data_IF_802361727398
#
_entry.id   IF_802361727398
#
_cell.length_a   1.000
_cell.length_b   1.000
_cell.length_c   1.000
_cell.angle_alpha   90.00
_cell.angle_beta   90.00
_cell.angle_gamma   90.00
#
_symmetry.space_group_name_H-M   'P 1'
#
loop_
_entity.id
_entity.type
_entity.pdbx_description
1 polymer ?
#
# COMPACT_ATOMS: atom_id res chain seq x y z
N UNK A 1 56.36 9.03 -58.67
CA UNK A 1 54.81 9.44 -57.67
C UNK A 1 53.85 8.14 -57.76
N UNK A 2 53.73 7.79 -56.16
CA UNK A 2 53.16 6.99 -55.76
C UNK A 2 52.64 7.76 -54.04
N UNK A 3 51.75 8.04 -53.72
CA UNK A 3 51.49 8.56 -52.94
C UNK A 3 50.03 7.42 -52.12
N UNK A 4 50.89 7.16 -50.36
CA UNK A 4 49.81 5.71 -49.78
C UNK A 4 49.31 7.22 -48.93
N UNK A 5 47.91 6.88 -49.42
CA UNK A 5 47.32 6.92 -48.15
C UNK A 5 46.78 6.19 -47.03
N UNK A 6 46.83 6.64 -45.44
CA UNK A 6 46.41 6.02 -44.53
C UNK A 6 45.11 5.95 -44.70
N UNK A 7 44.37 4.29 -44.29
CA UNK A 7 43.40 3.67 -44.12
C UNK A 7 43.23 3.67 -42.32
N UNK A 8 41.88 4.84 -41.55
CA UNK A 8 41.69 4.98 -40.33
C UNK A 8 40.31 4.19 -40.46
N UNK A 9 40.68 2.93 -39.36
CA UNK A 9 39.70 1.75 -39.23
C UNK A 9 38.11 2.80 -37.85
N UNK A 10 37.45 2.98 -38.56
CA UNK A 10 35.68 3.08 -38.19
C UNK A 10 35.51 1.97 -37.23
N UNK A 11 35.70 1.94 -35.90
CA UNK A 11 34.98 0.76 -34.87
C UNK A 11 33.70 1.49 -34.75
N UNK A 12 32.60 0.63 -35.33
CA UNK A 12 31.32 0.67 -35.14
C UNK A 12 30.60 0.27 -33.78
N UNK A 13 30.22 0.68 -33.15
CA UNK A 13 29.69 0.70 -31.96
C UNK A 13 27.74 0.44 -31.68
N UNK A 14 27.62 -0.75 -31.60
CA UNK A 14 26.62 -0.94 -31.45
C UNK A 14 25.83 -0.41 -30.21
N UNK A 15 24.84 0.61 -30.55
CA UNK A 15 24.06 0.80 -29.54
C UNK A 15 23.08 0.10 -29.71
N UNK A 16 22.38 -0.96 -28.60
CA UNK A 16 21.12 -1.76 -28.46
C UNK A 16 20.33 -0.54 -28.34
N UNK A 17 19.25 0.28 -28.61
CA UNK A 17 18.72 0.73 -28.19
C UNK A 17 17.19 0.22 -27.95
N UNK A 18 16.79 -0.51 -26.62
CA UNK A 18 15.30 -0.46 -26.45
C UNK A 18 14.64 -0.02 -27.47
N UNK A 19 13.69 -0.32 -28.34
CA UNK A 19 12.36 -0.07 -29.36
C UNK A 19 11.07 0.13 -28.20
N UNK A 20 10.87 1.23 -27.50
CA UNK A 20 9.75 1.12 -26.76
C UNK A 20 8.73 1.41 -28.04
N UNK A 21 8.23 -0.03 -28.72
CA UNK A 21 7.11 -0.23 -29.85
C UNK A 21 6.02 0.24 -28.91
N UNK A 22 5.52 1.63 -29.34
CA UNK A 22 3.81 2.09 -28.78
C UNK A 22 2.89 0.68 -29.24
N UNK A 23 2.49 -0.11 -28.40
CA UNK A 23 0.71 -0.47 -28.83
C UNK A 23 0.08 0.42 -29.16
N UNK A 24 -1.00 0.17 -30.51
CA UNK A 24 -1.93 0.89 -30.98
C UNK A 24 -3.19 -0.01 -29.83
N UNK A 25 -3.37 0.10 -29.65
CA UNK A 25 -4.81 0.23 -28.27
C UNK A 25 -5.91 0.71 -29.37
N UNK A 26 -6.95 -0.82 -29.60
CA UNK A 26 -8.51 -0.07 -30.27
C UNK A 26 -9.05 0.34 -29.37
N UNK A 27 -10.09 1.53 -29.65
CA UNK A 27 -11.04 1.93 -28.53
C UNK A 27 -11.68 1.31 -27.55
N UNK A 28 -12.45 1.64 -26.79
CA UNK A 28 -13.06 0.66 -25.77
C UNK A 28 -14.88 0.54 -26.82
N UNK A 29 -15.25 -0.50 -26.57
CA UNK A 29 -16.80 -0.63 -27.21
C UNK A 29 -17.43 0.36 -26.32
N UNK A 30 -19.01 0.61 -26.70
CA UNK A 30 -20.23 1.57 -25.91
C UNK A 30 -20.42 0.99 -24.47
N UNK A 31 -20.74 -0.35 -24.60
CA UNK A 31 -21.21 -1.12 -23.61
C UNK A 31 -20.51 -1.22 -22.44
N UNK A 32 -19.16 -0.99 -22.57
CA UNK A 32 -18.50 -0.60 -21.19
C UNK A 32 -17.95 0.61 -20.99
N UNK A 33 -18.68 1.88 -21.08
CA UNK A 33 -18.84 3.40 -20.71
C UNK A 33 -19.14 3.38 -19.31
N UNK A 34 -18.06 3.96 -18.89
CA UNK A 34 -19.08 3.94 -17.11
C UNK A 34 -19.31 5.17 -16.86
N UNK A 35 -19.70 5.37 -15.86
CA UNK A 35 -20.10 6.77 -14.67
C UNK A 35 -19.10 7.52 -14.43
N UNK A 36 -17.81 6.65 -14.14
CA UNK A 36 -16.76 6.95 -13.50
C UNK A 36 -15.85 7.12 -14.60
N UNK A 37 -14.97 8.42 -15.05
CA UNK A 37 -14.10 8.03 -16.19
C UNK A 37 -12.79 8.45 -15.35
N UNK A 38 -11.63 7.86 -15.50
CA UNK A 38 -9.97 7.91 -15.07
C UNK A 38 -9.65 9.49 -15.62
N UNK A 39 -10.12 10.83 -14.70
CA UNK A 39 -9.50 11.95 -15.82
C UNK A 39 -8.23 12.15 -14.80
N UNK A 40 -7.98 12.04 -13.50
CA UNK A 40 -6.27 12.12 -12.88
C UNK A 40 -5.72 11.09 -13.13
N UNK A 41 -5.50 10.70 -14.50
CA UNK A 41 -4.28 9.97 -14.63
C UNK A 41 -3.83 10.55 -16.36
N UNK A 42 -2.31 10.01 -16.22
CA UNK A 42 -1.87 10.40 -17.78
C UNK A 42 -2.93 9.71 -18.67
N UNK A 43 -2.44 10.03 -19.81
CA UNK A 43 -3.27 9.54 -20.91
C UNK A 43 -3.15 7.74 -21.48
N UNK A 44 -1.93 7.76 -21.47
CA UNK A 44 -1.59 6.00 -21.54
C UNK A 44 -1.54 5.11 -20.37
N UNK A 45 -1.34 5.55 -18.96
CA UNK A 45 -2.09 4.67 -18.16
C UNK A 45 -3.72 4.60 -17.73
N UNK A 46 -4.51 5.70 -18.21
CA UNK A 46 -5.53 5.58 -18.42
C UNK A 46 -6.38 4.88 -19.95
N UNK A 47 -5.47 4.65 -20.38
CA UNK A 47 -5.61 3.68 -21.94
C UNK A 47 -5.37 2.34 -21.53
N UNK A 48 -4.65 1.94 -20.66
CA UNK A 48 -3.78 0.57 -20.29
C UNK A 48 -4.99 0.28 -19.41
N UNK A 49 -5.85 0.62 -18.26
CA UNK A 49 -6.68 0.58 -17.02
C UNK A 49 -7.67 0.24 -17.54
N UNK A 50 -8.20 0.99 -18.33
CA UNK A 50 -9.40 1.10 -19.17
C UNK A 50 -9.75 -0.34 -20.53
N UNK A 51 -8.30 -0.91 -20.89
CA UNK A 51 -8.43 -1.59 -21.38
C UNK A 51 -8.53 -3.38 -20.58
N UNK A 52 -7.71 -2.91 -19.71
CA UNK A 52 -7.71 -4.31 -18.60
C UNK A 52 -9.59 -4.34 -18.01
N UNK A 53 -9.46 -3.24 -17.42
CA UNK A 53 -11.05 -3.43 -17.08
C UNK A 53 -11.83 -3.81 -18.30
N UNK A 54 -12.12 -3.56 -19.57
CA UNK A 54 -13.29 -3.62 -20.33
C UNK A 54 -13.20 -5.42 -20.63
N UNK A 55 -11.89 -5.87 -20.54
CA UNK A 55 -11.23 -6.95 -21.13
C UNK A 55 -12.24 -7.83 -20.08
N UNK A 56 -12.38 -7.49 -18.58
CA UNK A 56 -11.97 -8.48 -17.28
C UNK A 56 -13.63 -7.99 -16.81
N UNK A 57 -14.28 -7.00 -17.50
CA UNK A 57 -15.74 -6.87 -16.38
C UNK A 57 -16.98 -7.71 -16.14
N UNK A 58 -17.73 -7.66 -15.38
CA UNK A 58 -18.59 -8.75 -14.83
C UNK A 58 -18.25 -10.17 -14.76
N UNK A 59 -17.16 -10.55 -14.90
CA UNK A 59 -16.92 -12.01 -15.10
C UNK A 59 -16.05 -12.55 -12.93
N UNK A 60 -16.69 -11.85 -12.76
CA UNK A 60 -16.35 -12.24 -10.78
C UNK A 60 -14.94 -12.10 -10.58
N UNK A 61 -13.59 -11.11 -11.57
CA UNK A 61 -12.65 -10.80 -11.21
C UNK A 61 -12.26 -9.92 -9.93
N UNK A 62 -11.04 -9.90 -9.48
CA UNK A 62 -10.99 -8.61 -8.61
C UNK A 62 -9.17 -7.82 -8.30
N UNK A 63 -9.30 -6.77 -8.25
CA UNK A 63 -8.20 -5.63 -8.22
C UNK A 63 -7.77 -6.10 -6.34
N UNK A 64 -6.49 -6.17 -6.21
CA UNK A 64 -5.54 -5.56 -4.94
C UNK A 64 -4.93 -4.51 -4.80
N UNK A 65 -5.06 -3.87 -3.83
CA UNK A 65 -3.90 -2.52 -3.79
C UNK A 65 -3.58 -2.51 -2.73
N UNK A 66 -2.68 -1.80 -2.51
CA UNK A 66 -1.99 -1.13 -1.01
C UNK A 66 -2.68 0.04 -0.84
N UNK A 67 -2.93 0.63 0.70
CA UNK A 67 -3.63 2.25 0.97
C UNK A 67 -2.73 2.69 1.05
N UNK A 68 -1.47 2.95 2.33
CA UNK A 68 -0.38 4.15 2.22
C UNK A 68 0.50 4.50 1.15
N UNK A 69 0.62 5.39 0.61
CA UNK A 69 1.48 5.85 -0.51
C UNK A 69 0.67 5.87 -2.11
N UNK A 70 -0.12 4.55 -1.87
CA UNK A 70 -0.77 3.61 -3.09
C UNK A 70 -1.95 4.57 -3.54
N UNK A 71 -2.79 4.28 -2.31
CA UNK A 71 -4.23 4.96 -2.73
C UNK A 71 -4.35 6.09 -2.22
N UNK A 72 -3.88 6.94 -1.30
CA UNK A 72 -3.76 7.98 -0.95
C UNK A 72 -2.15 8.33 -0.97
N UNK A 73 -1.84 9.56 -0.79
CA UNK A 73 -0.68 10.19 -0.22
C UNK A 73 -0.46 10.02 0.58
N UNK A 74 1.23 9.91 0.76
CA UNK A 74 1.30 10.19 2.70
C UNK A 74 0.95 8.52 3.51
N UNK A 75 1.26 8.31 4.60
CA UNK A 75 1.23 7.19 5.56
C UNK A 75 0.17 7.45 6.94
N UNK A 76 -0.94 7.05 7.04
CA UNK A 76 -1.97 7.00 7.79
C UNK A 76 -1.68 6.67 9.40
N UNK A 77 -0.70 5.62 9.73
CA UNK A 77 -0.02 5.54 11.13
C UNK A 77 1.25 6.74 11.47
N UNK A 78 2.48 6.67 10.49
CA UNK A 78 3.53 7.74 10.30
C UNK A 78 2.67 9.12 10.96
N UNK A 79 1.27 9.44 10.29
CA UNK A 79 0.86 11.00 10.64
C UNK A 79 0.04 10.56 12.06
N UNK A 80 -0.59 9.24 11.88
CA UNK A 80 -1.33 9.43 13.32
C UNK A 80 -0.44 8.92 14.69
N UNK A 81 0.24 8.21 14.62
CA UNK A 81 1.62 8.51 15.57
C UNK A 81 1.72 9.72 16.20
N UNK A 82 2.34 9.92 15.87
CA UNK A 82 2.65 11.90 16.41
C UNK A 82 1.79 13.10 16.32
N UNK A 83 0.63 12.68 15.46
CA UNK A 83 -0.69 13.53 15.97
C UNK A 83 -1.46 13.02 17.23
N UNK A 84 -1.58 11.54 17.55
CA UNK A 84 -2.14 11.53 18.78
C UNK A 84 -0.93 12.01 20.19
N UNK A 85 0.46 11.44 19.86
CA UNK A 85 1.36 11.78 21.02
C UNK A 85 1.00 13.31 21.86
N UNK A 86 1.27 14.35 20.24
CA UNK A 86 1.13 15.80 20.80
C UNK A 86 0.10 15.89 21.53
N UNK A 87 -0.71 15.28 21.26
CA UNK A 87 -1.86 15.38 22.29
C UNK A 87 -2.17 15.21 23.32
N UNK A 88 -1.22 14.09 23.84
CA UNK A 88 -1.48 13.14 24.99
C UNK A 88 -2.27 12.07 25.04
N UNK A 89 -2.74 11.78 23.74
CA UNK A 89 -3.58 10.96 23.68
C UNK A 89 -2.66 9.54 23.76
N UNK A 90 -1.74 9.19 22.34
CA UNK A 90 -0.22 8.24 22.82
C UNK A 90 0.16 8.90 23.65
N UNK A 91 1.17 8.13 24.48
CA UNK A 91 2.40 8.62 25.78
C UNK A 91 3.13 7.05 25.75
N UNK A 92 4.31 7.19 26.59
CA UNK A 92 5.48 6.15 26.56
C UNK A 92 4.85 5.44 28.07
N UNK A 93 3.68 6.02 29.05
CA UNK A 93 3.05 5.82 29.70
C UNK A 93 2.15 5.04 29.57
N UNK A 94 1.39 5.24 28.52
CA UNK A 94 0.14 4.34 27.85
C UNK A 94 0.16 3.32 26.89
N UNK A 95 1.40 3.34 26.28
CA UNK A 95 2.22 2.32 25.56
C UNK A 95 2.07 1.01 26.32
N UNK A 96 1.60 -0.05 25.45
CA UNK A 96 1.70 -1.38 25.86
C UNK A 96 2.75 -1.49 26.26
N UNK A 97 2.97 -2.24 27.57
CA UNK A 97 4.67 -2.89 27.77
C UNK A 97 4.85 -3.77 27.16
N UNK A 98 4.21 -4.53 26.56
CA UNK A 98 4.87 -5.48 25.78
C UNK A 98 5.57 -4.70 24.20
N UNK A 99 5.67 -3.29 23.77
CA UNK A 99 5.89 -2.99 22.88
C UNK A 99 7.31 -1.65 23.40
N UNK A 100 7.55 -1.99 24.38
CA UNK A 100 8.70 -1.45 25.12
C UNK A 100 10.18 -2.54 24.32
N UNK A 101 10.40 -2.66 23.13
CA UNK A 101 11.02 -3.58 22.74
C UNK A 101 13.22 -3.12 23.40
N UNK A 102 13.24 -1.72 23.37
CA UNK A 102 14.16 -0.66 23.42
C UNK A 102 14.25 0.04 24.50
N UNK A 103 15.28 -0.09 25.03
CA UNK A 103 15.07 1.93 26.24
C UNK A 103 14.47 3.04 25.11
N UNK A 104 14.66 3.76 25.89
CA UNK A 104 14.25 4.58 25.40
C UNK A 104 15.59 6.07 25.21
N UNK A 105 16.04 6.28 23.97
CA UNK A 105 16.85 7.16 24.06
C UNK A 105 17.05 8.70 23.69
N UNK A 106 16.47 8.83 26.11
CA UNK A 106 16.31 9.72 26.06
C UNK A 106 17.58 10.50 26.66
N UNK A 107 17.84 11.93 26.49
CA UNK A 107 19.04 13.19 27.25
C UNK A 107 18.61 14.17 28.02
N UNK A 108 19.50 15.48 28.48
CA UNK A 108 18.64 16.20 29.29
C UNK A 108 17.80 17.14 28.38
N UNK A 109 18.21 17.31 26.97
CA UNK A 109 17.55 18.01 25.87
C UNK A 109 16.52 17.49 25.34
N UNK A 110 15.87 16.37 25.06
CA UNK A 110 15.63 15.52 24.38
C UNK A 110 14.75 14.02 25.25
N UNK A 111 13.39 14.18 25.20
CA UNK A 111 12.52 12.56 25.79
C UNK A 111 12.07 12.64 24.19
N UNK A 112 12.55 11.27 23.57
CA UNK A 112 11.91 10.53 22.35
C UNK A 112 10.77 10.63 22.70
N UNK A 113 10.50 10.81 21.32
CA UNK A 113 9.01 10.54 20.54
C UNK A 113 9.09 9.11 20.53
N UNK A 114 7.43 8.60 20.68
CA UNK A 114 7.06 7.06 19.88
C UNK A 114 7.16 7.19 18.17
N UNK A 115 7.37 8.55 17.85
CA UNK A 115 7.52 8.57 16.21
C UNK A 115 9.27 8.32 15.87
N UNK A 116 10.10 8.60 17.15
CA UNK A 116 11.62 8.42 17.17
C UNK A 116 11.58 7.36 17.13
N UNK A 117 10.78 6.29 18.66
CA UNK A 117 10.98 5.29 18.82
C UNK A 117 10.72 3.46 17.88
N UNK A 118 9.88 4.17 16.85
CA UNK A 118 9.25 3.65 15.68
C UNK A 118 10.17 3.38 14.74
N UNK A 119 11.11 4.83 14.57
CA UNK A 119 12.07 4.92 13.34
C UNK A 119 13.53 4.28 13.90
N UNK A 120 13.90 3.89 15.01
CA UNK A 120 15.06 3.15 15.59
C UNK A 120 14.23 1.67 15.48
N UNK A 121 13.53 1.38 15.39
CA UNK A 121 12.73 -0.45 15.07
C UNK A 121 13.30 -0.09 13.67
N UNK A 122 12.89 0.26 12.97
CA UNK A 122 12.47 0.40 11.16
C UNK A 122 14.62 0.60 11.18
N UNK A 123 15.03 1.29 11.47
CA UNK A 123 16.61 1.27 11.18
C UNK A 123 17.41 -0.40 11.96
N UNK A 124 16.49 -0.90 12.75
CA UNK A 124 17.18 -2.64 13.22
C UNK A 124 16.40 -3.27 12.14
N UNK A 125 15.32 -3.51 11.73
CA UNK A 125 14.58 -4.47 11.23
C UNK A 125 13.09 -3.66 10.72
N UNK A 126 12.33 -3.90 9.44
CA UNK A 126 11.04 -3.15 8.99
C UNK A 126 9.82 -4.43 9.97
N UNK A 127 10.45 -5.57 9.92
CA UNK A 127 9.81 -6.94 10.76
C UNK A 127 9.58 -6.57 12.18
N UNK A 128 10.40 -5.74 12.80
CA UNK A 128 10.27 -5.28 14.29
C UNK A 128 9.67 -3.64 13.88
N UNK A 129 9.29 -3.22 13.35
CA UNK A 129 8.94 -1.96 12.86
C UNK A 129 7.07 -1.33 12.74
N UNK A 130 7.04 -2.64 11.41
CA UNK A 130 5.35 -2.52 10.86
C UNK A 130 4.35 -3.29 11.75
N UNK A 131 4.83 -4.23 12.59
CA UNK A 131 4.45 -4.90 13.29
C UNK A 131 3.75 -3.67 14.86
N UNK A 132 4.48 -2.85 14.98
CA UNK A 132 5.20 -2.05 16.19
C UNK A 132 4.03 -0.76 16.09
N UNK A 133 4.14 -0.01 14.77
CA UNK A 133 3.49 1.51 14.45
C UNK A 133 1.48 0.17 14.23
N UNK A 134 1.17 -0.57 13.78
CA UNK A 134 -0.26 -0.96 13.85
C UNK A 134 -0.71 -0.92 15.64
N UNK A 135 0.29 -1.83 16.08
CA UNK A 135 0.15 -2.18 18.02
C UNK A 135 0.15 -0.94 18.49
N UNK A 136 1.09 0.28 18.34
CA UNK A 136 1.04 1.37 19.10
C UNK A 136 -0.32 2.14 19.36
N UNK A 137 -1.21 1.57 18.75
CA UNK A 137 -2.79 2.44 18.88
C UNK A 137 -3.25 1.26 20.14
N UNK A 138 -2.88 0.35 20.59
CA UNK A 138 -3.33 -0.17 21.71
C UNK A 138 -3.73 0.20 22.84
N UNK A 139 -5.17 -0.67 23.72
CA UNK A 139 -5.76 0.39 24.74
C UNK A 139 -6.76 1.46 24.33
N UNK A 140 -6.76 2.05 23.41
CA UNK A 140 -7.97 2.73 22.34
C UNK A 140 -8.96 2.12 21.88
N UNK A 141 -9.94 1.94 21.78
CA UNK A 141 -11.65 1.70 21.13
C UNK A 141 -11.61 2.24 19.44
N UNK A 142 -11.98 1.35 18.54
CA UNK A 142 -11.92 1.81 16.99
C UNK A 142 -13.22 2.73 17.45
N UNK A 143 -13.76 3.21 17.77
CA UNK A 143 -14.50 4.45 17.71
C UNK A 143 -14.06 5.41 18.43
N UNK A 144 -13.01 5.71 19.28
CA UNK A 144 -11.83 6.92 19.98
C UNK A 144 -11.00 6.74 17.80
N UNK A 145 -10.40 6.03 18.30
CA UNK A 145 -9.44 5.74 16.78
C UNK A 145 -10.27 6.20 15.14
N UNK A 146 -11.62 5.56 15.24
CA UNK A 146 -12.30 6.50 14.21
C UNK A 146 -12.59 8.15 14.11
N UNK A 147 -12.64 8.67 15.46
CA UNK A 147 -12.61 10.01 15.75
C UNK A 147 -11.54 10.91 15.50
N UNK A 148 -10.39 10.17 15.93
CA UNK A 148 -9.18 10.23 15.24
C UNK A 148 -8.78 10.76 13.78
N UNK A 149 -9.21 9.53 13.45
CA UNK A 149 -8.61 9.37 11.88
C UNK A 149 -9.35 10.54 11.45
N UNK A 150 -10.68 10.25 11.62
CA UNK A 150 -11.56 11.40 11.01
C UNK A 150 -10.98 13.11 11.22
N UNK A 151 -10.25 13.16 12.22
CA UNK A 151 -9.50 14.51 12.40
C UNK A 151 -8.46 14.63 11.61
N UNK A 152 -7.53 13.69 11.68
CA UNK A 152 -6.16 13.90 10.61
C UNK A 152 -5.96 13.58 9.91
N UNK A 153 -7.63 12.98 9.00
CA UNK A 153 -8.13 13.22 7.55
C UNK A 153 -8.70 14.90 6.84
N UNK A 154 -8.97 15.46 7.82
CA UNK A 154 -9.56 16.88 7.92
C UNK A 154 -8.36 17.75 7.84
N UNK A 155 -6.80 17.11 8.48
CA UNK A 155 -5.95 18.35 9.08
C UNK A 155 -5.45 18.86 7.74
N UNK A 156 -5.49 20.20 7.59
CA UNK A 156 -4.68 20.80 6.49
C UNK A 156 -3.91 21.56 6.87
N UNK A 157 -2.87 21.09 7.96
CA UNK A 157 -1.36 21.46 8.26
C UNK A 157 -0.48 20.34 8.45
N UNK A 158 0.80 20.24 8.61
CA UNK A 158 1.82 19.06 8.82
C UNK A 158 1.69 19.09 10.42
N UNK A 159 2.43 17.88 10.80
CA UNK A 159 2.21 17.46 12.73
C UNK A 159 3.99 17.17 12.36
N UNK A 160 4.02 18.34 13.76
CA UNK A 160 5.62 18.50 14.35
C UNK A 160 5.49 16.92 15.27
N UNK A 161 7.10 17.21 14.84
CA UNK A 161 7.47 15.80 15.58
C UNK A 161 9.16 15.90 15.87
N UNK A 162 9.90 14.90 16.88
CA UNK A 162 11.31 14.81 16.57
C UNK A 162 11.58 13.88 16.64
N UNK A 163 12.69 13.32 16.00
CA UNK A 163 13.62 12.11 15.92
C UNK A 163 15.02 11.90 15.85
N UNK A 164 15.48 11.10 16.27
CA UNK A 164 16.97 10.63 16.33
C UNK A 164 17.26 10.22 14.67
N UNK A 165 18.26 11.02 14.09
CA UNK A 165 19.12 10.42 12.68
C UNK A 165 20.20 10.01 13.26
N UNK A 166 20.62 8.69 13.22
CA UNK A 166 21.10 8.58 13.58
C UNK A 166 21.79 8.70 15.53
N UNK A 167 22.79 9.42 15.54
CA UNK A 167 23.05 10.41 16.47
C UNK A 167 23.16 12.01 17.29
N UNK A 168 21.70 12.77 15.78
CA UNK A 168 21.36 13.62 16.16
C UNK A 168 19.88 13.65 15.98
N UNK A 169 19.01 15.12 17.29
CA UNK A 169 17.82 14.62 17.01
C UNK A 169 17.43 15.91 15.90
N UNK A 170 16.41 15.04 15.47
CA UNK A 170 16.31 16.37 14.26
C UNK A 170 14.65 16.82 14.09
N UNK A 171 14.45 17.80 13.40
CA UNK A 171 12.83 18.22 14.00
C UNK A 171 11.70 17.94 12.41
N UNK A 172 10.96 17.19 12.24
CA UNK A 172 10.23 16.78 11.18
C UNK A 172 8.80 17.46 11.19
N UNK A 173 8.10 17.27 9.90
CA UNK A 173 6.70 18.07 10.06
C UNK A 173 6.07 17.26 8.68
N UNK A 174 5.33 15.95 9.61
CA UNK A 174 4.59 14.85 9.26
C UNK A 174 3.24 14.97 8.35
N UNK A 175 3.27 15.06 7.12
CA UNK A 175 1.71 15.45 5.99
C UNK A 175 1.18 14.14 7.00
N UNK A 176 -0.59 14.73 7.22
CA UNK A 176 -1.69 14.00 6.72
C UNK A 176 -1.97 13.40 5.49
N UNK A 177 -2.83 12.10 5.79
CA UNK A 177 -2.96 11.69 4.22
C UNK A 177 -4.04 12.39 3.15
N UNK A 178 -3.86 12.71 2.03
CA UNK A 178 -4.99 12.96 0.98
C UNK A 178 -4.94 11.70 -0.36
N UNK A 179 -6.16 11.90 0.20
CA UNK A 179 -6.54 10.81 -1.34
C UNK A 179 -6.57 11.43 -2.44
N UNK A 180 -5.66 10.32 -3.56
CA UNK A 180 -5.53 10.29 -4.80
C UNK A 180 -6.43 10.22 -5.25
N UNK A 181 -7.15 11.51 -5.95
CA UNK A 181 -7.95 11.57 -7.05
C UNK A 181 -8.17 10.72 -7.88
N UNK A 182 -7.14 10.44 -8.83
CA UNK A 182 -7.11 9.23 -9.66
C UNK A 182 -7.42 7.93 -8.88
N UNK A 183 -6.87 7.51 -7.60
CA UNK A 183 -7.18 6.35 -7.03
C UNK A 183 -8.72 6.27 -6.89
N UNK A 184 -9.08 7.54 -6.31
CA UNK A 184 -11.01 7.17 -5.90
C UNK A 184 -11.50 7.17 -7.27
N UNK A 185 -11.03 7.57 -8.71
CA UNK A 185 -12.39 7.13 -9.96
C UNK A 185 -11.28 5.47 -9.84
N UNK A 186 -10.59 5.69 -10.28
CA UNK A 186 -10.19 3.65 -10.34
C UNK A 186 -11.02 2.72 -9.89
N UNK A 187 -10.98 3.01 -8.55
CA UNK A 187 -11.88 1.87 -7.42
C UNK A 187 -13.36 1.99 -8.11
N UNK A 188 -13.95 3.43 -7.86
CA UNK A 188 -15.59 3.17 -8.15
C UNK A 188 -15.36 2.80 -9.66
N UNK A 189 -14.57 2.98 -10.94
CA UNK A 189 -14.47 2.64 -11.93
C UNK A 189 -14.40 0.57 -12.24
N UNK A 190 -13.61 0.23 -11.21
CA UNK A 190 -13.24 -1.16 -11.48
C UNK A 190 -14.90 -1.29 -10.96
N UNK A 191 -15.13 -1.47 -9.30
CA UNK A 191 -16.69 -1.85 -8.96
C UNK A 191 -17.83 -1.17 -9.72
N UNK A 192 -18.02 -1.13 -10.80
CA UNK A 192 -18.86 0.14 -11.93
C UNK A 192 -18.95 -1.48 -12.98
N UNK A 193 -17.37 -2.04 -13.09
CA UNK A 193 -17.36 -2.77 -14.21
C UNK A 193 -17.69 -4.12 -13.99
N UNK A 194 -18.12 -4.73 -12.44
CA UNK A 194 -18.46 -5.85 -11.87
C UNK A 194 -16.87 -6.10 -11.21
N UNK A 195 -15.69 -5.80 -10.97
CA UNK A 195 -14.61 -6.07 -10.46
C UNK A 195 -14.41 -5.65 -8.99
N UNK A 196 -14.36 -6.62 -8.24
CA UNK A 196 -14.39 -6.56 -6.88
C UNK A 196 -12.71 -5.60 -6.66
N UNK A 197 -13.00 -4.94 -5.69
CA UNK A 197 -12.10 -4.47 -5.12
C UNK A 197 -11.15 -4.73 -3.74
N UNK A 198 -10.13 -4.97 -3.57
CA UNK A 198 -9.76 -5.70 -1.91
C UNK A 198 -8.44 -4.41 -1.71
N UNK A 199 -8.57 -4.34 -0.65
CA UNK A 199 -7.11 -3.15 0.05
C UNK A 199 -6.34 -4.39 0.65
N UNK A 200 -4.92 -4.56 0.59
CA UNK A 200 -3.97 -5.09 1.34
C UNK A 200 -2.66 -4.41 1.91
N UNK A 201 -3.00 -4.05 3.31
CA UNK A 201 -1.89 -2.57 3.19
C UNK A 201 -1.24 -3.59 4.69
N UNK A 202 0.04 -2.80 4.61
CA UNK A 202 0.51 -3.06 6.06
C UNK A 202 1.02 -2.22 7.24
N UNK A 203 -0.46 -1.16 7.39
CA UNK A 203 -1.45 -1.08 8.39
C UNK A 203 -2.53 -1.30 9.47
N UNK A 204 -2.63 -0.75 10.30
CA UNK A 204 -3.39 -1.82 10.73
C UNK A 204 -5.22 -1.71 9.82
N UNK A 205 -5.36 -2.77 9.93
CA UNK A 205 -6.73 -2.97 9.29
C UNK A 205 -8.08 -2.16 9.13
N UNK A 206 -8.35 -2.13 10.72
CA UNK A 206 -9.29 -1.41 10.89
C UNK A 206 -9.02 0.26 10.78
N UNK A 207 -7.97 0.80 11.17
CA UNK A 207 -7.56 2.26 11.11
C UNK A 207 -7.48 2.83 9.11
N UNK A 208 -7.45 1.39 8.22
CA UNK A 208 -7.37 1.45 6.93
C UNK A 208 -8.90 1.75 6.33
N UNK A 209 -9.94 0.75 7.32
CA UNK A 209 -11.10 0.49 6.58
C UNK A 209 -12.14 1.69 6.86
N UNK A 210 -11.58 2.57 8.51
CA UNK A 210 -12.40 3.64 8.65
C UNK A 210 -11.77 5.08 8.00
N UNK A 211 -11.05 4.59 6.39
CA UNK A 211 -10.99 5.50 5.63
C UNK A 211 -11.84 5.29 3.94
N UNK A 212 -11.41 3.91 4.30
CA UNK A 212 -11.37 3.35 2.60
C UNK A 212 -13.28 2.53 2.78
N UNK A 213 -13.54 2.37 3.57
CA UNK A 213 -14.98 1.72 3.56
C UNK A 213 -15.97 2.61 4.05
N UNK A 214 -15.41 4.29 4.45
CA UNK A 214 -15.99 5.48 4.88
C UNK A 214 -16.29 6.18 3.41
N UNK A 215 -17.71 6.15 2.92
CA UNK A 215 -18.37 7.21 1.90
C UNK A 215 -17.78 8.48 1.80
N UNK A 216 -17.47 8.69 2.94
CA UNK A 216 -17.24 10.37 2.72
C UNK A 216 -15.11 10.31 2.26
N UNK A 217 -14.66 9.39 2.20
CA UNK A 217 -13.46 9.74 1.55
C UNK A 217 -13.58 9.18 0.08
N UNK A 218 -15.00 8.35 0.05
CA UNK A 218 -15.01 8.37 -1.63
C UNK A 218 -14.60 6.77 -2.37
N UNK A 219 -13.48 5.90 -1.53
CA UNK A 219 -13.52 4.77 -1.86
C UNK A 219 -14.21 3.53 -2.28
N UNK A 220 -15.55 3.90 -1.51
CA UNK A 220 -16.05 3.05 -1.22
C UNK A 220 -16.22 1.49 -1.19
N UNK A 221 -15.32 1.13 -0.34
CA UNK A 221 -14.63 -0.34 -0.88
C UNK A 221 -15.61 -0.72 0.86
N UNK A 222 -16.35 -2.27 0.11
CA UNK A 222 -16.50 -3.20 1.00
C UNK A 222 -15.97 -2.97 2.62
N UNK A 223 -16.35 -2.49 3.39
CA UNK A 223 -15.73 -3.09 4.70
C UNK A 223 -14.73 -4.63 4.93
N UNK A 224 -15.64 -5.90 4.99
CA UNK A 224 -15.00 -6.72 4.63
C UNK A 224 -13.56 -7.27 3.54
N UNK A 225 -13.52 -6.61 2.25
CA UNK A 225 -12.70 -6.36 1.63
C UNK A 225 -11.16 -5.61 2.09
N UNK A 226 -11.43 -4.77 3.50
CA UNK A 226 -10.17 -4.63 3.60
C UNK A 226 -9.54 -5.38 4.69
N UNK A 227 -8.47 -5.46 4.20
CA UNK A 227 -7.51 -6.38 4.68
C UNK A 227 -5.85 -5.63 4.86
N UNK A 228 -6.04 -5.72 5.98
CA UNK A 228 -4.33 -5.16 7.09
C UNK A 228 -3.63 -6.01 7.97
N UNK A 229 -3.08 -5.46 8.56
CA UNK A 229 -2.54 -5.73 9.75
C UNK A 229 -3.49 -5.67 10.61
N UNK A 230 -3.83 -7.35 11.15
CA UNK A 230 -5.10 -7.12 12.11
C UNK A 230 -5.02 -7.98 13.47
N UNK A 231 -5.02 -7.04 14.57
CA UNK A 231 -4.86 -7.40 16.13
C UNK A 231 -5.64 -8.10 16.70
N UNK A 232 -5.72 -8.50 17.74
CA UNK A 232 -6.85 -9.07 18.36
C UNK A 232 -7.66 -8.23 19.32
N UNK A 233 -8.97 -7.81 18.95
CA UNK A 233 -10.15 -6.67 19.73
C UNK A 233 -10.39 -7.02 20.53
N UNK A 234 -10.65 -6.83 22.04
CA UNK A 234 -10.98 -7.42 22.93
C UNK A 234 -12.36 -5.99 23.54
N UNK A 235 -13.56 -7.06 23.76
CA UNK A 235 -14.68 -6.21 24.26
C UNK A 235 -14.57 -6.06 25.84
N UNK A 236 -14.15 -4.55 26.62
CA UNK A 236 -13.46 -4.56 28.18
C UNK A 236 -14.84 -4.91 28.96
N UNK A 237 -15.82 -5.19 28.05
CA UNK A 237 -17.26 -5.68 29.47
C UNK A 237 -17.30 -7.19 29.69
N UNK A 238 -17.08 -7.74 28.68
CA UNK A 238 -17.05 -9.60 28.74
C UNK A 238 -15.99 -10.16 28.84
N UNK A 239 -14.61 -9.36 28.30
CA UNK A 239 -13.02 -10.25 28.04
C UNK A 239 -13.21 -11.01 26.89
N UNK A 240 -14.51 -11.26 26.17
CA UNK A 240 -14.09 -11.66 25.08
C UNK A 240 -12.95 -11.00 23.69
N UNK A 241 -12.75 -12.28 22.80
CA UNK A 241 -11.74 -11.54 21.91
C UNK A 241 -12.11 -12.35 20.62
N UNK A 242 -11.87 -11.07 19.29
CA UNK A 242 -12.54 -11.44 18.43
C UNK A 242 -11.61 -10.60 17.48
N UNK A 243 -11.70 -10.57 15.69
CA UNK A 243 -11.29 -9.55 15.11
C UNK A 243 -12.34 -9.06 13.99
N UNK A 244 -12.37 -8.74 13.21
CA UNK A 244 -12.47 -8.47 11.45
C UNK A 244 -12.68 -9.57 10.76
N UNK A 245 -11.60 -10.37 10.37
CA UNK A 245 -11.17 -11.44 10.00
C UNK A 245 -11.31 -12.75 10.22
N UNK A 246 -11.80 -12.91 11.35
CA UNK A 246 -12.32 -14.17 11.93
C UNK A 246 -14.04 -13.58 12.09
N UNK A 247 -14.59 -12.87 12.14
CA UNK A 247 -15.94 -12.51 12.19
C UNK A 247 -16.69 -12.86 10.79
N UNK A 248 -16.04 -11.71 9.91
CA UNK A 248 -15.95 -12.24 7.90
C UNK A 248 -15.97 -13.57 7.86
N UNK A 249 -15.04 -14.57 8.22
CA UNK A 249 -14.80 -16.00 8.02
C UNK A 249 -15.81 -16.58 8.45
N UNK A 250 -16.28 -16.09 10.00
CA UNK A 250 -17.39 -16.59 10.31
C UNK A 250 -19.10 -16.13 9.98
N UNK A 251 -19.21 -15.36 8.80
CA UNK A 251 -20.30 -14.78 8.22
C UNK A 251 -21.11 -14.18 9.68
N UNK A 252 -20.50 -13.38 10.67
CA UNK A 252 -21.31 -12.97 11.30
C UNK A 252 -19.96 -11.53 11.78
N UNK A 253 -19.75 -10.99 10.40
CA UNK A 253 -19.48 -9.76 10.69
C UNK A 253 -20.26 -8.44 10.68
N UNK A 254 -19.78 -7.59 11.54
CA UNK A 254 -20.14 -6.30 11.66
C UNK A 254 -19.69 -5.42 12.48
N UNK A 255 -19.59 -4.45 11.55
CA UNK A 255 -18.54 -3.19 11.71
C UNK A 255 -18.79 -2.33 12.83
N UNK A 256 -20.02 -1.75 12.80
CA UNK A 256 -20.62 -1.43 14.44
C UNK A 256 -20.49 -1.80 15.38
N UNK A 257 -20.94 -2.92 15.50
CA UNK A 257 -20.62 -3.98 16.49
C UNK A 257 -19.08 -3.75 17.34
N UNK A 258 -18.03 -3.57 16.81
CA UNK A 258 -16.96 -3.47 17.06
C UNK A 258 -16.72 -2.26 17.12
N UNK A 259 -17.21 -1.11 17.11
CA UNK A 259 -16.67 0.33 17.61
C UNK A 259 -16.29 0.50 18.86
N UNK A 260 -16.88 -0.15 19.97
CA UNK A 260 -16.56 -0.57 21.30
C UNK A 260 -15.18 -1.43 21.74
N UNK A 261 -14.60 -1.93 21.33
CA UNK A 261 -13.91 -2.81 20.78
C UNK A 261 -12.95 -2.10 21.37
N UNK A 262 -11.62 -2.51 22.11
CA UNK A 262 -10.40 -1.87 22.56
C UNK A 262 -9.61 -2.79 21.65
N UNK A 263 -8.73 -2.10 20.38
CA UNK A 263 -7.34 -2.52 20.38
C UNK A 263 -6.50 -3.40 20.93
N UNK A 264 -5.65 -4.95 21.23
CA UNK A 264 -4.75 -5.15 21.64
C UNK A 264 -3.51 -5.38 20.63
N UNK A 265 -2.37 -5.10 21.55
CA UNK A 265 -1.09 -5.99 20.65
C UNK A 265 -0.79 -7.37 20.11
N UNK A 266 -2.17 -8.07 20.58
CA UNK A 266 -1.49 -9.25 20.29
C UNK A 266 -1.94 -9.21 18.48
N UNK A 267 -0.96 -9.73 17.53
CA UNK A 267 -0.94 -9.91 16.34
C UNK A 267 -1.69 -11.10 15.64
N UNK A 268 -2.65 -10.49 14.74
CA UNK A 268 -3.30 -11.90 14.26
C UNK A 268 -2.54 -12.38 13.06
N UNK A 269 -2.99 -13.32 12.10
CA UNK A 269 -1.97 -13.79 11.01
C UNK A 269 -3.02 -13.80 9.79
N UNK A 270 -2.41 -13.76 8.38
CA UNK A 270 -0.89 -13.05 7.99
C UNK A 270 -1.11 -12.08 8.45
N UNK A 271 0.11 -11.43 8.56
CA UNK A 271 0.60 -10.42 9.13
C UNK A 271 0.97 -9.64 7.33
N UNK A 272 0.29 -8.45 6.68
CA UNK A 272 -0.23 -8.18 5.64
C UNK A 272 0.76 -7.07 4.89
N UNK A 273 2.39 -7.67 5.26
CA UNK A 273 3.38 -6.80 4.78
C UNK A 273 4.11 -8.20 3.63
N UNK A 274 5.46 -7.55 3.14
CA UNK A 274 5.90 -8.54 2.34
C UNK A 274 5.52 -9.55 1.34
N UNK A 275 5.81 -10.69 1.43
CA UNK A 275 5.06 -12.28 1.50
C UNK A 275 3.77 -12.29 2.30
N UNK A 276 3.93 -11.88 3.57
CA UNK A 276 2.09 -12.05 3.90
C UNK A 276 1.16 -11.11 2.99
N UNK A 277 1.06 -9.75 2.29
CA UNK A 277 0.60 -9.63 1.23
C UNK A 277 0.10 -10.69 0.57
N UNK A 278 0.74 -11.33 -0.07
CA UNK A 278 0.59 -12.42 -1.14
C UNK A 278 -0.48 -14.04 -0.06
N UNK A 279 0.04 -13.74 1.14
CA UNK A 279 -0.36 -14.82 1.93
C UNK A 279 -1.75 -14.70 2.40
N UNK A 280 -1.98 -13.12 2.05
CA UNK A 280 -3.51 -12.72 2.60
C UNK A 280 -4.11 -12.51 1.51
N UNK A 281 -3.65 -12.70 0.22
CA UNK A 281 -4.82 -12.82 -0.63
C UNK A 281 -5.20 -14.57 -1.53
N UNK A 282 -4.04 -15.08 -0.61
CA UNK A 282 -4.24 -16.78 -0.58
C UNK A 282 -5.49 -16.82 0.35
N UNK A 283 -5.29 -16.35 1.47
CA UNK A 283 -6.20 -16.48 2.71
C UNK A 283 -7.50 -16.25 2.72
N UNK A 284 -7.95 -14.88 2.09
CA UNK A 284 -8.76 -13.76 2.57
C UNK A 284 -9.75 -13.60 0.85
N UNK A 285 -8.67 -14.15 -0.04
CA UNK A 285 -9.60 -13.60 -1.59
C UNK A 285 -9.72 -14.95 -2.50
N UNK A 286 -8.68 -15.45 -3.05
CA UNK A 286 -9.12 -16.75 -3.31
C UNK A 286 -7.50 -17.29 -3.37
N UNK A 287 -7.57 -18.57 -3.54
CA UNK A 287 -6.31 -19.43 -3.26
C UNK A 287 -5.71 -20.17 -5.04
N UNK A 288 -6.35 -19.54 -5.78
CA UNK A 288 -6.38 -20.04 -7.16
C UNK A 288 -6.58 -18.92 -8.29
N UNK A 289 -7.18 -17.75 -8.14
CA UNK A 289 -7.80 -17.05 -8.99
C UNK A 289 -6.58 -15.51 -8.46
N UNK A 290 -6.24 -15.30 -9.52
CA UNK A 290 -5.38 -14.12 -9.19
C UNK A 290 -5.92 -12.75 -9.92
N UNK A 291 -5.57 -12.01 -8.95
CA UNK A 291 -5.80 -10.21 -9.19
C UNK A 291 -5.63 -9.67 -10.33
N UNK A 292 -6.15 -9.40 -11.16
CA UNK A 292 -6.50 -8.78 -12.33
C UNK A 292 -5.51 -7.48 -12.45
N UNK A 293 -5.36 -6.80 -11.20
CA UNK A 293 -4.68 -5.55 -10.72
C UNK A 293 -3.82 -5.78 -9.88
N UNK A 294 -3.06 -5.35 -9.49
CA UNK A 294 -2.47 -4.95 -8.16
C UNK A 294 -1.55 -3.47 -8.28
N UNK A 295 -1.39 -2.45 -7.36
CA UNK A 295 -0.97 -1.65 -7.35
C UNK A 295 -0.29 -1.63 -5.66
N UNK A 296 0.80 -1.05 -6.03
CA UNK A 296 1.74 -0.69 -5.00
C UNK A 296 2.76 0.45 -4.81
N UNK A 297 3.43 0.54 -3.76
CA UNK A 297 4.72 1.68 -4.10
C UNK A 297 5.90 1.43 -3.42
N UNK A 298 6.30 0.57 -2.49
CA UNK A 298 6.99 -0.09 -1.52
C UNK A 298 7.63 -1.24 -2.68
N UNK A 299 8.97 -0.82 -2.64
CA UNK A 299 9.59 -2.62 -3.31
C UNK A 299 9.75 -3.40 -1.78
N UNK A 300 9.83 -4.65 -2.28
CA UNK A 300 9.91 -5.58 -0.58
C UNK A 300 8.49 -5.93 -0.22
N UNK A 301 7.86 -4.75 0.37
CA UNK A 301 6.18 -5.30 0.87
C UNK A 301 5.50 -5.70 -0.15
N UNK A 302 5.14 -5.09 -1.27
CA UNK A 302 4.24 -4.99 -1.87
C UNK A 302 4.18 -5.67 -3.26
N UNK A 303 6.04 -6.01 -3.18
CA UNK A 303 6.10 -6.70 -4.41
C UNK A 303 5.79 -8.14 -4.74
N UNK A 304 5.56 -8.97 -3.38
CA UNK A 304 5.05 -10.27 -3.34
C UNK A 304 3.92 -10.10 -4.35
N UNK A 305 2.73 -9.64 -3.69
CA UNK A 305 1.78 -9.79 -4.39
C UNK A 305 1.60 -9.34 -5.54
N UNK A 306 2.29 -8.06 -6.10
CA UNK A 306 2.83 -7.90 -8.02
C UNK A 306 3.08 -9.23 -8.42
N UNK A 307 4.18 -9.59 -7.99
CA UNK A 307 4.88 -10.71 -8.67
C UNK A 307 4.27 -11.84 -9.16
N UNK A 308 4.27 -12.37 -8.07
CA UNK A 308 3.61 -13.68 -7.79
C UNK A 308 1.89 -13.58 -7.84
N UNK A 309 0.59 -12.24 -7.95
CA UNK A 309 -0.34 -12.10 -7.60
C UNK A 309 -1.11 -11.78 -9.40
N UNK A 310 -0.28 -10.85 -9.73
CA UNK A 310 -0.99 -10.25 -11.14
C UNK A 310 -1.56 -11.55 -12.65
N UNK A 311 -2.55 -11.99 -12.85
CA UNK A 311 -2.93 -12.68 -14.06
C UNK A 311 -2.84 -11.68 -15.25
N UNK A 312 -1.32 -11.82 -15.47
CA UNK A 312 -0.97 -10.89 -16.98
C UNK A 312 -1.25 -11.88 -18.14
N UNK A 313 -1.91 -12.92 -18.26
CA UNK A 313 -2.55 -13.57 -19.03
C UNK A 313 -4.31 -12.89 -19.83
N UNK A 314 -4.64 -12.92 -18.33
CA UNK A 314 -5.82 -11.99 -18.45
C UNK A 314 -5.88 -10.11 -18.87
N UNK A 315 -4.41 -10.11 -19.50
CA UNK A 315 -3.83 -8.23 -19.38
C UNK A 315 -3.86 -7.63 -18.00
N UNK A 316 -3.64 -8.47 -16.85
CA UNK A 316 -3.56 -7.71 -15.53
C UNK A 316 -2.12 -7.28 -16.26
N UNK A 317 -2.58 -6.33 -14.71
CA UNK A 317 -1.69 -4.78 -14.77
C UNK A 317 -1.09 -4.90 -13.36
N UNK A 318 0.19 -4.85 -13.36
CA UNK A 318 1.05 -4.25 -12.33
C UNK A 318 0.91 -2.68 -12.02
N UNK A 319 0.18 -2.11 -11.12
CA UNK A 319 0.20 -0.62 -10.90
C UNK A 319 1.10 0.08 -10.11
N UNK A 320 1.83 1.48 -10.13
CA UNK A 320 3.08 1.30 -9.41
C UNK A 320 2.94 2.84 -8.95
N UNK A 321 2.77 3.71 -8.17
CA UNK A 321 3.22 4.80 -7.80
C UNK A 321 4.55 4.71 -7.38
N UNK A 322 5.10 5.46 -8.34
CA UNK A 322 6.25 6.05 -8.07
C UNK A 322 6.83 7.43 -7.08
N UNK A 323 7.14 7.37 -5.70
CA UNK A 323 7.07 8.21 -4.67
C UNK A 323 9.08 8.75 -5.05
N UNK A 324 9.54 8.07 -5.83
CA UNK A 324 10.78 8.47 -6.07
C UNK A 324 11.57 7.78 -6.36
N UNK A 325 12.85 8.19 -7.00
CA UNK A 325 13.55 7.65 -8.06
C UNK A 325 14.33 6.63 -7.57
N UNK A 326 15.39 6.71 -6.10
CA UNK A 326 15.74 5.74 -5.55
C UNK A 326 14.86 4.23 -5.72
N UNK A 327 13.70 5.04 -4.77
CA UNK A 327 12.80 3.35 -5.23
C UNK A 327 12.33 2.83 -6.23
N UNK A 328 11.97 3.84 -7.03
CA UNK A 328 12.16 2.84 -8.72
C UNK A 328 13.12 2.41 -8.90
N UNK A 329 14.08 2.87 -9.10
CA UNK A 329 15.46 1.99 -9.47
C UNK A 329 15.55 0.59 -8.56
N UNK A 330 15.16 0.69 -7.21
CA UNK A 330 15.26 -0.52 -6.38
C UNK A 330 13.68 -1.40 -6.92
N UNK A 331 12.83 -1.06 -7.18
CA UNK A 331 12.02 -1.91 -7.89
C UNK A 331 12.67 -2.21 -9.61
N UNK A 332 13.05 -1.65 -10.14
CA UNK A 332 13.72 -1.98 -11.60
C UNK A 332 14.41 -2.92 -11.51
N UNK A 333 15.40 -3.22 -10.09
CA UNK A 333 16.33 -4.37 -9.98
C UNK A 333 15.48 -5.59 -9.40
N UNK A 334 14.17 -5.28 -8.49
CA UNK A 334 13.14 -6.15 -8.22
C UNK A 334 12.96 -7.01 -9.74
N UNK A 335 12.21 -6.14 -10.45
CA UNK A 335 11.71 -6.93 -11.59
C UNK A 335 12.51 -7.73 -12.50
N UNK A 336 13.47 -7.20 -12.84
CA UNK A 336 15.04 -7.67 -13.35
C UNK A 336 15.15 -9.17 -12.54
N UNK A 337 15.74 -9.39 -11.54
CA UNK A 337 15.65 -10.30 -10.51
C UNK A 337 14.81 -11.39 -10.50
N UNK A 338 13.41 -11.04 -10.80
CA UNK A 338 11.99 -11.98 -10.47
C UNK A 338 12.19 -12.35 -11.90
N UNK A 339 12.05 -11.86 -13.22
CA UNK A 339 12.18 -12.13 -14.21
C UNK A 339 13.23 -13.25 -14.61
N UNK A 340 14.07 -12.85 -14.24
CA UNK A 340 15.84 -13.88 -14.43
C UNK A 340 15.42 -15.40 -13.09
N UNK A 341 14.93 -15.20 -12.35
CA UNK A 341 14.26 -15.95 -11.11
C UNK A 341 12.79 -16.80 -11.96
N UNK A 342 12.08 -16.65 -12.33
CA UNK A 342 10.98 -16.53 -13.40
C UNK A 342 11.90 -17.68 -14.62
N UNK A 343 12.67 -17.06 -15.35
CA UNK A 343 13.00 -17.79 -16.33
C UNK A 343 14.13 -19.03 -15.84
N UNK A 344 14.91 -19.39 -15.28
CA UNK A 344 15.92 -20.14 -14.25
C UNK A 344 15.10 -21.35 -13.73
N UNK A 345 14.02 -20.99 -13.40
CA UNK A 345 13.32 -21.90 -12.46
C UNK A 345 11.92 -22.41 -13.61
N UNK A 346 11.87 -22.31 -15.04
CA UNK A 346 11.26 -22.97 -16.17
C UNK A 346 9.51 -21.88 -15.70
N UNK A 347 9.68 -20.84 -15.20
CA UNK A 347 8.43 -20.40 -15.22
C UNK A 347 7.89 -19.36 -16.10
N UNK A 348 6.26 -19.23 -16.09
CA UNK A 348 6.22 -18.29 -17.44
C UNK A 348 7.11 -16.43 -16.88
N UNK A 349 6.94 -15.89 -17.68
CA UNK A 349 7.92 -14.75 -17.02
C UNK A 349 6.70 -13.79 -17.38
N UNK A 350 6.21 -13.00 -16.20
CA UNK A 350 5.12 -12.47 -15.93
C UNK A 350 5.67 -10.80 -15.30
N UNK A 351 7.07 -11.01 -14.60
CA UNK A 351 7.72 -10.05 -13.86
C UNK A 351 7.70 -8.66 -14.69
N UNK A 352 8.20 -8.90 -15.69
CA UNK A 352 8.69 -7.57 -16.54
C UNK A 352 7.35 -6.89 -17.45
N UNK A 353 6.25 -7.19 -17.65
CA UNK A 353 4.61 -7.54 -18.15
C UNK A 353 3.80 -6.01 -17.54
N UNK A 354 3.18 -5.27 -18.16
CA UNK A 354 2.07 -4.74 -18.03
C UNK A 354 2.27 -3.66 -16.63
N UNK A 355 3.10 -3.18 -16.92
CA UNK A 355 3.26 -1.98 -15.74
C UNK A 355 2.61 -1.01 -16.15
N UNK A 356 2.11 0.01 -15.66
CA UNK A 356 1.76 1.22 -15.31
C UNK A 356 2.39 1.76 -14.03
N UNK A 357 2.88 3.03 -14.28
CA UNK A 357 3.74 3.50 -13.60
C UNK A 357 3.02 5.20 -13.49
N UNK A 358 2.92 5.70 -12.35
CA UNK A 358 2.64 7.24 -12.31
C UNK A 358 3.39 7.68 -11.02
N UNK A 359 3.61 9.25 -10.87
CA UNK A 359 3.90 9.90 -9.68
C UNK A 359 2.52 10.17 -8.94
N UNK A 360 2.69 10.36 -7.41
CA UNK A 360 1.95 10.96 -6.63
C UNK A 360 1.23 12.11 -7.44
N UNK A 361 2.05 12.84 -8.28
CA UNK A 361 1.44 13.89 -8.49
C UNK A 361 0.52 13.92 -10.36
N UNK A 362 0.64 13.10 -10.51
CA UNK A 362 -0.26 13.09 -11.65
C UNK A 362 -1.33 11.84 -11.47
N UNK A 363 -1.55 11.53 -10.37
CA UNK A 363 -2.84 11.40 -9.71
C UNK A 363 -3.64 11.92 -8.64
N UNK A 364 -3.19 12.91 -8.17
CA UNK A 364 -3.86 13.66 -7.11
C UNK A 364 -4.48 14.84 -7.09
#
# INVERSE_FOLDING_TARGET
MRTSTLNTALWLAFASSFTSATPQYAAVPPKYQTKTQLKHWPAEAAAALNTMMARNANQSNYAVFDMDNTSWRYDIEESLIPYLENRGVLSREKLDPSLKLLEFKDTANFTETLYSYYNRLCDIDNFLCYPWAAQAFSGLTLRELKGYVDELMALNTTIPTKYWDGDEVVSDNIHPPKPFRGQLELYNSLMEHGIAVYIMSASHEELVRMVASDPKYGYNVPPENVIGVTTVLKDPKTGALTNARMQITAGTYNETANLDLVVTPYLWTPATWYAGKWAGILTYIDEWKRPILVGGDTPGSDTYMQFHGVDVAKGGVHLWINRGESIFKKLQEQIKNSTLGQIANGREVTADKNWVVVTPEEIL
#
